data_IF_927219557306
#
_entry.id   IF_927219557306
#
_cell.length_a   1.000
_cell.length_b   1.000
_cell.length_c   1.000
_cell.angle_alpha   90.00
_cell.angle_beta   90.00
_cell.angle_gamma   90.00
#
_symmetry.space_group_name_H-M   'P 1'
#
loop_
_entity.id
_entity.type
_entity.pdbx_description
1 polymer ?
#
# COMPACT_ATOMS: atom_id res chain seq x y z
N UNK A 1 25.17 -56.28 -1.34
CA UNK A 1 25.65 -55.08 -1.30
C UNK A 1 24.62 -53.76 -2.43
N UNK A 2 24.08 -54.76 -3.24
CA UNK A 2 23.10 -53.88 -4.55
C UNK A 2 21.54 -53.37 -3.79
N UNK A 3 21.22 -53.66 -2.80
CA UNK A 3 19.60 -53.55 -2.14
C UNK A 3 19.84 -52.31 -1.53
N UNK A 4 20.80 -52.15 -0.49
CA UNK A 4 21.24 -50.47 0.04
C UNK A 4 21.35 -49.53 -0.67
N UNK A 5 21.89 -49.57 -1.65
CA UNK A 5 22.76 -48.49 -2.95
C UNK A 5 21.26 -47.77 -3.78
N UNK A 6 20.47 -49.08 -4.07
CA UNK A 6 19.36 -48.69 -4.66
C UNK A 6 18.58 -47.99 -3.70
N UNK A 7 18.24 -48.20 -2.57
CA UNK A 7 17.42 -47.75 -1.75
C UNK A 7 17.91 -46.30 -1.66
N UNK A 8 19.39 -46.03 -1.53
CA UNK A 8 19.80 -45.10 -0.46
C UNK A 8 19.74 -44.01 -2.08
N UNK A 9 19.59 -44.03 -3.11
CA UNK A 9 19.44 -43.27 -4.45
C UNK A 9 17.94 -42.97 -4.80
N UNK A 10 16.67 -43.70 -4.59
CA UNK A 10 15.65 -43.67 -4.51
C UNK A 10 15.20 -42.73 -3.11
N UNK A 11 15.44 -42.80 -2.23
CA UNK A 11 15.73 -41.80 -1.03
C UNK A 11 16.38 -40.39 -1.15
N UNK A 12 17.28 -40.60 -1.88
CA UNK A 12 18.10 -39.27 -2.26
C UNK A 12 17.27 -38.51 -3.33
N UNK A 13 17.13 -38.66 -4.49
CA UNK A 13 16.21 -39.01 -5.55
C UNK A 13 14.74 -38.68 -5.34
N UNK A 14 14.19 -38.83 -4.46
CA UNK A 14 12.82 -38.61 -3.72
C UNK A 14 13.26 -37.30 -2.97
N UNK A 15 13.85 -37.13 -1.83
CA UNK A 15 14.34 -35.64 -1.44
C UNK A 15 14.97 -34.47 -2.01
N UNK A 16 15.71 -34.79 -2.94
CA UNK A 16 16.13 -33.68 -3.68
C UNK A 16 14.67 -33.66 -4.93
N UNK A 17 14.10 -34.42 -5.19
CA UNK A 17 12.74 -34.22 -5.82
C UNK A 17 11.29 -33.19 -5.46
N UNK A 18 11.72 -33.69 -4.05
CA UNK A 18 11.02 -32.38 -2.93
C UNK A 18 11.40 -31.37 -2.75
N UNK A 19 12.72 -31.76 -2.72
CA UNK A 19 13.43 -30.03 -2.44
C UNK A 19 13.34 -29.13 -3.28
N UNK A 20 13.68 -29.50 -4.76
CA UNK A 20 13.59 -28.86 -5.94
C UNK A 20 12.46 -28.57 -7.10
N UNK A 21 11.45 -29.31 -6.94
CA UNK A 21 9.93 -29.57 -6.77
C UNK A 21 9.27 -29.42 -5.75
N UNK A 22 9.30 -29.51 -4.32
CA UNK A 22 8.15 -29.23 -3.19
C UNK A 22 7.32 -28.21 -4.52
N UNK A 23 6.25 -28.20 -4.65
CA UNK A 23 5.05 -27.39 -4.78
C UNK A 23 4.68 -26.67 -3.70
N UNK A 24 4.38 -24.96 -4.56
CA UNK A 24 4.29 -24.32 -3.38
C UNK A 24 3.11 -24.49 -2.40
N UNK A 25 2.71 -25.71 -2.51
CA UNK A 25 1.60 -25.77 -1.52
C UNK A 25 2.12 -25.64 0.02
N UNK A 26 1.59 -24.47 0.50
CA UNK A 26 1.44 -23.98 1.64
C UNK A 26 1.94 -22.73 1.44
N UNK A 27 1.97 -21.45 0.92
CA UNK A 27 2.38 -19.95 0.60
C UNK A 27 1.27 -19.48 1.49
N UNK A 28 1.45 -19.45 2.66
CA UNK A 28 0.39 -18.77 3.69
C UNK A 28 0.84 -16.88 3.32
N UNK A 29 0.02 -16.57 2.82
CA UNK A 29 0.32 -14.79 3.26
C UNK A 29 -0.69 -14.31 3.93
N UNK A 30 0.58 -13.09 4.76
CA UNK A 30 0.15 -12.37 5.43
C UNK A 30 0.12 -11.05 5.02
N UNK A 31 -1.62 -10.61 4.80
CA UNK A 31 -1.44 -9.34 4.30
C UNK A 31 -3.32 -9.20 4.75
N UNK A 32 -3.78 -7.94 3.71
CA UNK A 32 -5.75 -8.04 3.48
C UNK A 32 -5.86 -8.97 2.53
N UNK A 33 -6.38 -10.56 3.43
CA UNK A 33 -6.64 -11.53 2.80
C UNK A 33 -7.91 -11.26 1.89
N UNK A 34 -8.87 -10.21 2.49
CA UNK A 34 -10.02 -9.82 2.39
C UNK A 34 -10.32 -8.47 1.57
N UNK A 35 -10.86 -8.25 0.36
CA UNK A 35 -11.47 -6.86 0.16
C UNK A 35 -12.72 -6.53 1.13
N UNK A 36 -12.78 -5.35 1.27
CA UNK A 36 -13.99 -4.47 1.48
C UNK A 36 -15.33 -4.62 1.03
N UNK A 37 -16.12 -5.44 1.67
CA UNK A 37 -17.48 -5.91 1.47
C UNK A 37 -17.64 -4.30 0.89
N UNK A 38 -19.24 -4.43 -0.12
CA UNK A 38 -19.40 -2.95 -0.27
C UNK A 38 -19.82 -2.24 1.30
N UNK A 39 -19.86 -0.70 1.31
CA UNK A 39 -19.90 -0.11 2.00
C UNK A 39 -21.13 0.54 2.15
N UNK A 40 -21.92 0.67 2.55
CA UNK A 40 -22.94 1.75 3.09
C UNK A 40 -22.82 3.01 3.58
N UNK A 41 -23.11 3.77 2.15
CA UNK A 41 -22.97 5.39 2.36
C UNK A 41 -24.25 6.39 3.21
N UNK A 42 -24.05 6.72 3.90
CA UNK A 42 -24.71 8.06 4.41
C UNK A 42 -25.31 8.82 3.37
N UNK A 43 -26.48 9.11 3.93
CA UNK A 43 -27.97 9.46 2.97
C UNK A 43 -27.37 10.66 2.17
N UNK A 44 -26.32 11.51 2.34
CA UNK A 44 -25.97 12.48 1.55
C UNK A 44 -25.05 12.35 0.71
N UNK A 45 -24.34 11.31 0.68
CA UNK A 45 -22.86 10.95 0.09
C UNK A 45 -23.83 10.15 -1.65
N UNK A 46 -23.43 10.45 -2.26
CA UNK A 46 -24.51 9.80 -3.93
C UNK A 46 -23.54 8.43 -4.24
N UNK A 47 -22.34 8.47 -4.44
CA UNK A 47 -21.71 7.29 -5.03
C UNK A 47 -20.51 6.99 -4.11
N UNK A 48 -20.06 5.95 -3.91
CA UNK A 48 -18.47 5.39 -3.23
C UNK A 48 -17.24 6.25 -4.00
N UNK A 49 -17.34 7.02 -5.13
CA UNK A 49 -16.46 7.98 -5.96
C UNK A 49 -15.81 8.76 -5.31
N UNK A 50 -14.62 8.84 -5.73
CA UNK A 50 -14.18 10.76 -4.78
C UNK A 50 -14.91 11.67 -5.20
N UNK A 51 -15.10 11.55 -6.41
CA UNK A 51 -16.11 12.84 -7.00
C UNK A 51 -17.58 13.18 -5.80
N UNK A 52 -17.88 12.40 -5.30
CA UNK A 52 -18.64 12.65 -4.07
C UNK A 52 -18.42 13.55 -3.63
N UNK A 53 -16.91 13.70 -3.29
CA UNK A 53 -16.22 14.30 -2.31
C UNK A 53 -15.75 15.80 -2.26
N UNK A 54 -15.79 16.03 -3.74
CA UNK A 54 -15.02 16.79 -4.32
C UNK A 54 -15.72 18.65 -4.21
N UNK A 55 -16.82 18.47 -4.08
CA UNK A 55 -17.70 19.57 -3.95
C UNK A 55 -17.14 20.12 -2.57
N UNK A 56 -17.39 19.19 -1.71
CA UNK A 56 -17.08 19.61 -0.86
C UNK A 56 -15.36 20.05 -0.15
N UNK A 57 -14.77 18.64 -0.42
CA UNK A 57 -13.64 18.22 0.07
C UNK A 57 -12.54 18.84 -1.35
N UNK A 58 -12.51 19.74 -2.35
CA UNK A 58 -11.46 19.98 -3.26
C UNK A 58 -10.26 19.85 -3.00
N UNK A 59 -9.68 20.49 -1.89
CA UNK A 59 -8.01 20.34 -1.69
C UNK A 59 -7.81 19.18 -1.78
N UNK A 60 -8.25 18.31 -0.46
CA UNK A 60 -7.96 17.26 0.05
C UNK A 60 -8.22 16.20 -1.31
N UNK A 61 -9.22 16.80 -2.28
CA UNK A 61 -9.72 15.75 -3.32
C UNK A 61 -8.43 15.47 -4.47
N UNK A 62 -7.83 17.10 -4.85
CA UNK A 62 -6.49 17.55 -5.53
C UNK A 62 -5.45 16.72 -5.25
N UNK A 63 -5.57 16.68 -3.87
CA UNK A 63 -3.73 16.37 -2.91
C UNK A 63 -4.35 14.78 -3.22
N UNK A 64 -5.26 14.05 -3.07
CA UNK A 64 -5.34 12.63 -2.90
C UNK A 64 -5.35 12.31 -4.86
N UNK A 65 -6.12 12.88 -5.82
CA UNK A 65 -6.13 12.57 -7.42
C UNK A 65 -4.29 12.66 -7.89
N UNK A 66 -3.27 13.40 -6.92
CA UNK A 66 -2.37 13.23 -7.49
C UNK A 66 -1.53 12.61 -6.87
N UNK A 67 -1.66 11.54 -5.65
CA UNK A 67 -1.08 10.16 -4.99
C UNK A 67 -1.27 9.09 -5.82
N UNK A 68 -0.27 8.55 -5.25
CA UNK A 68 0.00 6.95 -5.63
C UNK A 68 -1.15 6.28 -4.74
N UNK A 69 -1.65 6.37 -3.97
CA UNK A 69 -2.92 5.92 -3.71
C UNK A 69 -4.72 5.83 -4.77
N UNK A 70 -4.65 7.09 -5.08
CA UNK A 70 -5.68 7.04 -6.35
C UNK A 70 -5.34 6.27 -7.33
N UNK A 71 -3.64 6.21 -7.87
CA UNK A 71 -3.14 5.86 -9.04
C UNK A 71 -2.71 4.33 -8.69
N UNK A 72 -3.36 3.98 -7.50
CA UNK A 72 -2.59 2.11 -6.70
C UNK A 72 -2.84 1.28 -8.41
N UNK A 73 -4.49 1.16 -8.33
CA UNK A 73 -4.68 0.30 -9.90
C UNK A 73 -4.32 0.94 -11.06
N UNK A 74 -4.12 1.94 -11.36
CA UNK A 74 -3.50 2.30 -12.64
C UNK A 74 -2.18 2.78 -12.75
N UNK A 75 -1.55 2.25 -12.23
CA UNK A 75 -0.36 2.39 -11.75
C UNK A 75 0.54 1.56 -13.30
N UNK A 76 1.22 1.88 -14.22
CA UNK A 76 1.82 1.15 -15.17
C UNK A 76 2.59 0.27 -14.53
N UNK A 77 3.45 0.28 -13.75
CA UNK A 77 4.43 -0.80 -12.68
C UNK A 77 3.57 -1.26 -12.58
N UNK A 78 2.22 -1.48 -11.52
CA UNK A 78 1.33 -2.30 -10.97
C UNK A 78 0.43 -3.22 -11.93
N UNK A 79 0.21 -2.29 -13.51
CA UNK A 79 -0.38 -3.19 -14.33
C UNK A 79 0.80 -4.36 -14.97
N UNK A 80 1.92 -3.78 -15.30
CA UNK A 80 2.51 -5.04 -15.60
C UNK A 80 2.95 -5.78 -14.52
N UNK A 81 3.07 -5.57 -13.81
CA UNK A 81 3.79 -6.77 -12.44
C UNK A 81 2.11 -7.92 -12.27
N UNK A 82 1.16 -6.84 -12.28
CA UNK A 82 -0.20 -7.80 -11.75
C UNK A 82 -0.45 -8.84 -13.10
N UNK A 83 -0.24 -7.87 -14.37
CA UNK A 83 -0.53 -8.99 -15.89
C UNK A 83 0.51 -9.96 -15.92
N UNK A 84 1.74 -9.75 -15.60
CA UNK A 84 2.68 -10.78 -15.88
C UNK A 84 2.66 -11.75 -14.49
N UNK A 85 2.28 -11.83 -13.38
CA UNK A 85 1.85 -12.63 -12.54
C UNK A 85 0.37 -13.38 -12.58
N UNK A 86 -0.52 -13.01 -13.91
CA UNK A 86 -1.83 -13.67 -13.80
C UNK A 86 -2.79 -13.41 -13.35
N UNK A 87 -2.99 -11.46 -12.65
CA UNK A 87 -4.16 -11.14 -12.46
C UNK A 87 -4.04 -11.56 -10.95
N UNK A 88 -3.14 -12.35 -10.10
CA UNK A 88 -3.43 -12.63 -8.85
C UNK A 88 -4.65 -11.92 -7.98
N UNK A 89 -5.81 -12.48 -7.06
CA UNK A 89 -6.74 -11.70 -6.69
C UNK A 89 -5.92 -10.79 -5.34
N UNK A 90 -5.09 -11.51 -4.33
CA UNK A 90 -4.77 -10.96 -3.43
C UNK A 90 -4.07 -9.33 -3.62
N UNK A 91 -3.53 -9.01 -4.78
CA UNK A 91 -3.01 -7.77 -5.26
C UNK A 91 -4.17 -6.37 -4.96
N UNK A 92 -5.06 -7.10 -5.12
CA UNK A 92 -6.85 -6.11 -5.58
C UNK A 92 -6.90 -5.65 -3.72
N UNK A 93 -6.63 -6.35 -3.01
CA UNK A 93 -6.84 -6.21 -1.57
C UNK A 93 -6.35 -4.97 -0.72
N UNK A 94 -5.29 -4.19 -1.58
CA UNK A 94 -4.45 -3.46 -1.08
C UNK A 94 -4.49 -1.80 -2.51
N UNK A 95 -4.54 -2.72 -3.40
CA UNK A 95 -4.43 -1.73 -4.83
C UNK A 95 -5.98 -1.00 -5.15
N UNK A 96 -7.08 -1.99 -4.96
CA UNK A 96 -8.55 -1.48 -5.16
C UNK A 96 -9.15 -2.37 -4.53
N UNK A 97 -9.40 -2.19 -2.92
CA UNK A 97 -10.00 -2.59 -1.88
C UNK A 97 -11.13 -3.45 -2.16
N UNK A 98 -12.33 -2.51 -2.74
CA UNK A 98 -13.57 -2.56 -2.42
C UNK A 98 -13.99 -3.74 -3.58
N UNK A 99 -14.80 -4.32 -2.50
CA UNK A 99 -15.95 -5.34 -3.84
C UNK A 99 -16.42 -4.36 -5.51
N UNK A 100 -16.68 -3.43 -5.52
CA UNK A 100 -16.97 -2.63 -6.48
C UNK A 100 -16.35 -2.40 -7.55
N UNK A 101 -15.01 -2.57 -7.38
CA UNK A 101 -13.37 -2.15 -8.19
C UNK A 101 -13.22 -3.34 -8.48
N UNK A 102 -13.97 -4.37 -7.97
CA UNK A 102 -13.40 -5.92 -8.70
C UNK A 102 -14.73 -6.55 -9.76
N UNK A 103 -13.96 -6.71 -11.28
CA UNK A 103 -14.45 -7.40 -12.10
C UNK A 103 -15.07 -8.81 -11.80
N UNK A 104 -14.01 -9.41 -11.00
CA UNK A 104 -14.42 -10.91 -10.82
C UNK A 104 -14.38 -10.97 -9.11
N UNK A 105 -15.23 -11.66 -8.44
CA UNK A 105 -15.15 -12.16 -7.07
C UNK A 105 -15.35 -13.69 -6.97
N UNK A 106 -14.49 -13.99 -6.06
CA UNK A 106 -14.35 -15.79 -5.55
C UNK A 106 -15.77 -16.07 -4.87
N UNK A 107 -16.39 -16.75 -4.95
CA UNK A 107 -17.32 -17.80 -4.67
C UNK A 107 -17.74 -19.12 -4.14
N UNK A 108 -16.45 -19.76 -3.67
CA UNK A 108 -16.03 -20.80 -3.30
C UNK A 108 -15.01 -21.32 -3.78
N UNK A 109 -14.54 -22.83 -3.64
CA UNK A 109 -13.89 -23.69 -3.63
C UNK A 109 -14.40 -24.80 -4.68
N UNK A 110 -13.32 -25.28 -5.53
CA UNK A 110 -13.26 -26.34 -6.70
C UNK A 110 -12.75 -27.67 -5.49
N UNK A 111 -13.55 -28.44 -5.69
CA UNK A 111 -13.28 -29.87 -4.87
C UNK A 111 -11.94 -30.54 -5.83
N UNK A 112 -11.83 -30.27 -6.49
CA UNK A 112 -10.82 -30.75 -7.81
C UNK A 112 -10.33 -29.87 -8.80
N UNK A 113 -8.94 -29.73 -9.07
CA UNK A 113 -8.29 -28.78 -10.13
C UNK A 113 -7.37 -28.31 -9.81
N UNK A 114 -6.83 -27.43 -10.78
CA UNK A 114 -4.97 -26.87 -10.26
C UNK A 114 -5.13 -25.34 -9.57
N UNK A 115 -6.43 -25.13 -9.53
CA UNK A 115 -6.50 -23.54 -8.48
C UNK A 115 -8.33 -24.23 -8.09
N UNK A 116 -7.50 -23.91 -6.87
CA UNK A 116 -8.86 -24.40 -5.77
C UNK A 116 -10.18 -23.57 -5.15
N UNK A 117 -10.44 -22.32 -6.70
CA UNK A 117 -11.36 -21.11 -6.22
C UNK A 117 -11.77 -20.91 -8.12
N UNK A 118 -13.15 -20.68 -7.26
CA UNK A 118 -14.10 -20.16 -8.52
C UNK A 118 -14.24 -18.67 -8.22
N UNK A 119 -13.69 -18.07 -9.82
CA UNK A 119 -14.32 -16.67 -9.61
C UNK A 119 -15.58 -16.47 -10.85
N UNK A 120 -16.20 -15.52 -9.92
CA UNK A 120 -17.14 -15.32 -10.88
C UNK A 120 -17.28 -14.14 -11.16
N UNK A 121 -17.93 -13.62 -12.09
CA UNK A 121 -18.38 -12.25 -13.19
C UNK A 121 -19.07 -11.38 -11.22
N UNK A 122 -18.55 -10.30 -11.17
CA UNK A 122 -19.35 -9.02 -9.79
C UNK A 122 -19.95 -8.68 -10.91
N UNK A 123 -21.71 -8.50 -10.56
CA UNK A 123 -22.20 -7.76 -10.74
C UNK A 123 -22.16 -6.26 -10.37
N UNK A 124 -21.62 -5.88 -9.16
CA UNK A 124 -21.80 -5.05 -8.42
C UNK A 124 -20.18 -3.90 -9.20
N UNK A 125 -19.36 -4.51 -10.00
CA UNK A 125 -18.33 -4.13 -11.06
C UNK A 125 -18.84 -2.36 -11.51
N UNK A 126 -18.02 -1.46 -10.79
CA UNK A 126 -18.04 -0.23 -11.53
C UNK A 126 -16.50 0.37 -12.41
N UNK A 127 -16.99 -0.14 -13.68
CA UNK A 127 -15.45 0.21 -14.44
C UNK A 127 -14.77 1.96 -14.20
N UNK A 128 -15.36 2.74 -13.39
CA UNK A 128 -14.82 4.14 -13.37
C UNK A 128 -14.35 4.07 -11.44
N UNK A 129 -15.17 3.49 -10.83
CA UNK A 129 -14.58 2.93 -9.12
C UNK A 129 -13.50 2.33 -9.26
N UNK A 130 -12.96 1.51 -9.98
CA UNK A 130 -11.54 0.40 -10.45
C UNK A 130 -10.74 1.82 -10.43
N UNK A 131 -10.55 2.66 -11.45
CA UNK A 131 -9.79 3.62 -11.58
C UNK A 131 -9.35 4.82 -10.28
N UNK A 132 -10.03 4.93 -9.56
CA UNK A 132 -9.46 5.52 -8.10
C UNK A 132 -8.70 4.46 -7.06
N UNK A 133 -8.48 3.33 -7.29
CA UNK A 133 -7.50 3.08 -6.36
C UNK A 133 -8.29 3.07 -4.97
N UNK A 134 -7.07 3.34 -4.27
CA UNK A 134 -7.49 3.16 -2.65
C UNK A 134 -8.27 5.05 -2.50
N UNK A 135 -9.05 5.02 -2.34
CA UNK A 135 -10.39 5.92 -3.11
C UNK A 135 -11.09 6.58 -1.19
N UNK A 136 -11.67 7.56 -1.20
CA UNK A 136 -12.01 8.36 0.01
C UNK A 136 -12.27 7.46 1.60
N UNK A 137 -13.37 6.64 0.82
CA UNK A 137 -14.40 5.85 1.56
C UNK A 137 -13.81 4.39 1.87
N UNK A 138 -12.41 3.96 1.24
CA UNK A 138 -11.29 2.76 1.61
C UNK A 138 -10.90 3.27 3.07
N UNK A 139 -10.38 4.07 3.25
CA UNK A 139 -9.83 5.14 4.75
C UNK A 139 -11.02 5.26 5.63
N UNK A 140 -12.12 6.14 5.05
CA UNK A 140 -12.90 6.64 5.98
C UNK A 140 -14.29 6.45 6.23
N UNK A 141 -14.94 5.49 5.35
CA UNK A 141 -15.93 4.98 5.58
C UNK A 141 -16.06 4.29 6.73
N UNK A 142 -16.69 3.73 7.77
CA UNK A 142 -17.40 2.35 8.60
C UNK A 142 -18.61 2.90 8.67
N UNK A 143 -19.81 2.05 8.74
CA UNK A 143 -21.19 1.92 8.94
C UNK A 143 -21.79 3.49 9.02
N UNK A 144 -21.73 3.75 7.85
CA UNK A 144 -22.52 4.87 7.09
C UNK A 144 -22.25 5.89 8.03
N UNK A 145 -21.02 5.94 8.37
CA UNK A 145 -19.52 7.21 8.84
C UNK A 145 -18.58 7.49 9.13
N UNK A 146 -18.28 8.89 8.18
CA UNK A 146 -16.87 9.21 8.12
C UNK A 146 -16.02 9.26 9.38
N UNK A 147 -14.65 8.44 9.52
CA UNK A 147 -13.82 8.50 10.53
C UNK A 147 -12.86 9.22 10.01
N UNK A 148 -11.77 10.08 11.27
CA UNK A 148 -11.28 10.99 10.89
C UNK A 148 -10.38 11.38 12.45
N UNK A 149 -9.07 12.06 12.69
CA UNK A 149 -8.34 12.23 13.72
C UNK A 149 -9.10 13.69 14.45
N UNK A 150 -10.15 13.73 13.93
CA UNK A 150 -10.49 15.11 14.49
C UNK A 150 -11.96 14.81 15.45
N UNK A 151 -12.14 15.44 16.67
CA UNK A 151 -13.77 15.48 16.88
C UNK A 151 -14.31 16.66 16.20
N UNK A 152 -15.56 16.13 15.72
CA UNK A 152 -16.34 17.11 14.63
C UNK A 152 -18.03 17.53 15.53
N UNK A 153 -18.18 18.30 16.39
CA UNK A 153 -19.13 18.55 16.68
C UNK A 153 -20.14 17.89 15.75
N UNK A 154 -21.51 17.28 16.29
CA UNK A 154 -23.08 17.07 15.52
C UNK A 154 -23.14 18.72 15.15
N UNK A 155 -24.15 18.23 13.63
CA UNK A 155 -24.80 19.67 13.14
C UNK A 155 -23.02 20.20 11.96
N UNK A 156 -22.05 20.16 12.64
CA UNK A 156 -20.83 20.55 11.76
C UNK A 156 -20.64 20.29 10.26
N UNK A 157 -21.26 18.81 10.24
CA UNK A 157 -20.77 18.20 9.30
C UNK A 157 -21.91 17.81 8.33
N UNK A 158 -22.30 18.06 6.90
CA UNK A 158 -23.32 17.63 6.41
C UNK A 158 -23.60 15.95 5.78
N UNK A 159 -22.93 14.99 6.81
CA UNK A 159 -22.85 14.14 6.82
C UNK A 159 -22.11 13.64 8.23
N UNK A 160 -22.89 11.95 8.60
CA UNK A 160 -22.30 11.67 9.88
C UNK A 160 -20.60 11.84 9.80
N UNK A 161 -19.84 12.31 11.23
CA UNK A 161 -18.69 12.07 10.97
C UNK A 161 -18.29 11.79 12.48
N UNK A 162 -16.95 10.62 12.93
CA UNK A 162 -16.71 10.28 14.21
C UNK A 162 -15.50 10.00 14.27
N UNK A 163 -14.58 10.86 15.65
CA UNK A 163 -13.22 10.78 15.71
C UNK A 163 -12.66 9.18 16.11
N UNK A 164 -11.50 9.07 15.35
CA UNK A 164 -10.93 7.98 15.85
C UNK A 164 -9.31 8.10 15.94
N UNK A 165 -8.98 7.58 16.90
CA UNK A 165 -7.54 7.66 17.15
C UNK A 165 -6.31 7.28 16.50
N UNK A 166 -7.28 6.09 16.01
CA UNK A 166 -6.13 5.40 14.95
C UNK A 166 -5.45 5.88 13.88
N UNK A 167 -6.59 7.09 13.24
CA UNK A 167 -5.95 7.88 12.07
C UNK A 167 -4.61 8.58 12.57
N UNK A 168 -4.41 8.25 13.93
CA UNK A 168 -3.28 9.27 14.55
C UNK A 168 -1.81 7.83 14.69
N UNK A 169 -1.93 7.10 14.61
CA UNK A 169 -1.41 6.17 14.53
C UNK A 169 -0.58 4.88 13.52
N UNK A 170 0.63 4.56 13.53
CA UNK A 170 1.08 4.23 12.27
C UNK A 170 0.45 2.77 12.17
N UNK A 171 -0.24 2.26 12.73
CA UNK A 171 -0.83 0.73 12.62
C UNK A 171 -1.71 0.90 11.75
N UNK A 172 -2.26 2.13 11.80
CA UNK A 172 -3.44 2.12 10.27
C UNK A 172 -2.79 2.19 9.29
N UNK A 173 -1.68 1.93 9.13
CA UNK A 173 -1.24 1.89 7.33
C UNK A 173 -0.90 0.62 7.33
N UNK A 174 -0.70 -0.45 7.97
CA UNK A 174 -0.11 -1.62 8.30
C UNK A 174 -0.58 -2.77 7.56
N UNK A 175 -1.81 -2.53 7.52
CA UNK A 175 -3.19 -3.34 6.66
C UNK A 175 -2.53 -3.70 5.09
N UNK A 176 -1.76 -2.12 4.57
CA UNK A 176 -1.54 -1.69 3.50
C UNK A 176 0.15 -2.36 3.53
N UNK A 177 0.75 -1.63 4.03
CA UNK A 177 2.40 -1.51 4.35
C UNK A 177 3.19 -2.57 4.95
N UNK A 178 2.85 -3.50 5.21
CA UNK A 178 3.32 -5.01 5.70
C UNK A 178 2.40 -6.25 5.45
N UNK A 179 3.36 -7.17 4.14
CA UNK A 179 2.72 -7.81 4.20
C UNK A 179 3.66 -8.99 3.08
N UNK A 180 3.45 -9.94 3.01
CA UNK A 180 4.83 -11.14 2.74
C UNK A 180 4.23 -12.65 2.49
N UNK A 181 5.11 -13.49 2.41
CA UNK A 181 4.68 -14.82 2.31
C UNK A 181 5.95 -15.23 2.83
N UNK A 182 5.11 -15.46 4.24
CA UNK A 182 6.25 -16.24 5.63
C UNK A 182 7.04 -17.41 4.71
N UNK A 183 6.20 -18.77 3.79
CA UNK A 183 6.73 -19.99 3.19
C UNK A 183 7.18 -19.61 2.00
N UNK A 184 7.30 -18.79 1.17
CA UNK A 184 7.62 -18.94 -0.34
C UNK A 184 9.45 -19.17 0.26
N UNK A 185 9.94 -18.70 -1.02
CA UNK A 185 11.25 -18.62 -1.47
C UNK A 185 11.73 -17.34 -1.06
N UNK A 186 11.13 -16.18 -1.32
CA UNK A 186 10.97 -14.88 -1.33
C UNK A 186 9.75 -14.29 0.10
N UNK A 187 10.50 -14.54 1.39
CA UNK A 187 9.18 -14.59 2.89
C UNK A 187 9.16 -13.21 2.63
N UNK A 188 9.75 -12.27 1.95
CA UNK A 188 9.48 -10.92 2.85
C UNK A 188 9.37 -9.69 1.48
N UNK A 189 8.24 -9.90 0.70
CA UNK A 189 7.81 -9.18 -0.19
C UNK A 189 7.42 -7.28 -0.16
N UNK A 190 6.61 -7.18 1.43
CA UNK A 190 6.78 -5.95 1.83
C UNK A 190 7.04 -5.75 3.54
N UNK A 191 8.26 -5.21 3.83
CA UNK A 191 7.78 -4.94 5.40
C UNK A 191 8.50 -4.04 6.21
N UNK A 192 7.78 -2.69 5.45
CA UNK A 192 8.14 -1.26 5.91
C UNK A 192 7.54 -1.52 7.53
N UNK A 193 6.65 -1.64 7.98
CA UNK A 193 6.32 -1.74 9.33
C UNK A 193 7.55 -2.45 9.86
N UNK A 194 8.03 -3.65 10.10
CA UNK A 194 9.11 -3.94 10.97
C UNK A 194 10.75 -3.17 10.51
N UNK A 195 10.55 -2.60 8.96
CA UNK A 195 11.68 -1.67 9.09
C UNK A 195 11.72 -0.43 9.93
N UNK A 196 10.58 -0.09 9.85
CA UNK A 196 9.66 1.45 10.82
C UNK A 196 9.61 0.98 12.65
N UNK A 197 9.26 0.01 12.98
CA UNK A 197 9.61 -0.73 14.24
C UNK A 197 10.65 -0.49 14.56
N UNK A 198 11.74 -1.02 14.34
CA UNK A 198 13.42 -1.33 14.04
C UNK A 198 14.36 -0.36 14.36
N UNK A 199 14.08 0.93 13.84
CA UNK A 199 14.56 2.20 13.24
C UNK A 199 14.17 3.12 14.91
N UNK A 200 13.43 2.88 15.96
CA UNK A 200 13.11 3.60 16.71
C UNK A 200 12.26 4.94 16.20
N UNK A 201 12.08 5.44 15.98
CA UNK A 201 11.52 6.32 15.32
C UNK A 201 10.27 6.69 16.12
N UNK A 202 9.73 7.99 16.47
CA UNK A 202 8.56 8.03 17.10
C UNK A 202 7.43 9.12 16.54
N UNK A 203 8.00 9.51 15.18
CA UNK A 203 7.57 10.33 14.54
C UNK A 203 6.20 9.27 13.85
N UNK A 204 5.30 9.62 14.03
CA UNK A 204 4.22 8.54 12.88
C UNK A 204 4.19 8.67 11.34
N UNK A 205 4.17 7.31 11.05
CA UNK A 205 3.72 7.52 9.26
C UNK A 205 3.05 8.99 9.00
N UNK A 206 2.07 9.29 9.40
CA UNK A 206 0.93 10.11 8.97
C UNK A 206 1.98 11.77 9.14
N UNK A 207 2.74 11.73 10.21
CA UNK A 207 3.32 13.01 10.93
C UNK A 207 4.49 13.60 9.43
N UNK A 208 4.81 12.31 8.39
CA UNK A 208 6.09 12.64 7.64
C UNK A 208 5.07 12.43 6.34
N UNK A 209 4.24 11.31 6.36
CA UNK A 209 3.30 10.90 4.48
C UNK A 209 2.28 11.78 4.60
N UNK A 210 1.79 12.81 5.53
CA UNK A 210 0.24 13.40 5.81
C UNK A 210 0.65 14.64 6.54
N UNK A 211 1.95 15.15 6.14
CA UNK A 211 2.29 16.43 6.75
C UNK A 211 0.90 17.40 6.91
N UNK A 212 1.34 18.28 7.94
CA UNK A 212 0.24 19.02 8.55
C UNK A 212 0.45 20.19 7.69
N UNK A 213 -0.98 20.94 7.65
CA UNK A 213 -1.06 22.25 6.34
C UNK A 213 -2.17 23.05 6.89
N UNK A 214 -1.75 24.13 7.23
CA UNK A 214 -3.25 25.16 7.30
C UNK A 214 -4.01 25.23 6.13
N UNK A 215 -5.39 25.47 6.37
CA UNK A 215 -5.72 25.49 4.62
C UNK A 215 -7.08 25.53 5.30
N UNK A 216 -7.73 24.91 4.11
CA UNK A 216 -9.66 24.71 3.52
C UNK A 216 -9.46 23.45 3.63
N UNK A 217 -9.94 22.86 4.69
CA UNK A 217 -10.00 20.89 4.67
C UNK A 217 -11.62 20.90 4.10
N UNK A 218 -12.41 21.97 4.28
CA UNK A 218 -13.86 21.79 3.47
C UNK A 218 -13.90 23.14 2.97
N UNK A 219 -14.77 23.37 1.93
CA UNK A 219 -15.58 24.23 1.33
C UNK A 219 -16.82 25.02 2.53
N UNK A 220 -16.34 26.46 2.73
CA UNK A 220 -17.46 27.14 3.57
C UNK A 220 -16.99 27.29 4.75
N UNK A 221 -16.13 26.70 5.05
CA UNK A 221 -15.53 26.50 6.83
C UNK A 221 -14.59 27.13 6.93
N UNK A 222 -14.00 26.88 7.93
CA UNK A 222 -12.65 28.17 8.51
C UNK A 222 -11.61 26.99 8.32
N UNK A 223 -10.64 27.98 7.70
CA UNK A 223 -9.09 27.23 7.80
C UNK A 223 -8.56 26.64 9.26
N UNK A 224 -8.21 25.49 8.74
CA UNK A 224 -7.32 24.54 10.25
C UNK A 224 -6.38 23.51 9.05
N UNK A 225 -5.84 22.85 10.66
CA UNK A 225 -4.51 22.24 10.03
C UNK A 225 -4.91 21.11 9.76
N UNK A 226 -4.87 20.57 8.65
CA UNK A 226 -5.23 18.60 8.20
C UNK A 226 -4.13 18.31 7.41
N UNK A 227 -4.21 17.13 7.44
CA UNK A 227 -2.65 16.26 6.68
C UNK A 227 -2.82 15.93 5.54
N UNK A 228 -2.46 16.48 4.87
CA UNK A 228 -2.05 16.56 3.33
C UNK A 228 -2.61 15.04 2.92
N UNK A 229 -3.07 15.07 1.98
CA UNK A 229 -2.85 13.38 1.21
C UNK A 229 -2.85 13.19 0.14
N UNK A 230 -1.64 13.44 -0.22
CA UNK A 230 -0.46 13.79 -1.68
C UNK A 230 0.12 12.47 -1.50
N UNK A 231 0.29 11.73 -0.77
CA UNK A 231 1.01 10.65 -0.59
C UNK A 231 1.85 10.54 -1.88
N UNK A 232 2.90 11.23 -2.12
CA UNK A 232 3.70 10.85 -3.35
C UNK A 232 4.67 9.94 -3.14
N UNK A 233 5.80 9.73 -2.17
CA UNK A 233 6.42 8.78 -1.82
C UNK A 233 7.66 9.40 -2.81
N UNK A 234 8.10 8.18 -2.63
CA UNK A 234 9.84 8.47 -4.25
C UNK A 234 9.30 9.48 -5.21
N UNK A 235 8.27 9.64 -5.60
CA UNK A 235 7.99 10.56 -6.51
C UNK A 235 8.02 11.90 -6.06
N UNK A 236 8.50 11.89 -4.65
CA UNK A 236 8.27 13.68 -4.57
C UNK A 236 9.99 13.94 -3.97
N UNK A 237 10.69 14.76 -5.15
CA UNK A 237 11.64 14.83 -4.60
C UNK A 237 12.21 15.52 -2.81
N UNK A 238 11.54 16.08 -2.77
CA UNK A 238 11.88 17.28 -1.42
C UNK A 238 11.59 16.15 -0.09
N UNK A 239 10.59 15.22 -0.46
CA UNK A 239 10.64 13.52 0.66
C UNK A 239 12.02 13.03 0.61
N UNK A 240 12.37 13.01 -0.86
CA UNK A 240 14.03 12.32 -1.05
C UNK A 240 14.96 12.95 -0.32
N UNK A 241 14.66 14.13 -0.23
CA UNK A 241 15.85 15.33 0.21
C UNK A 241 15.96 14.79 1.93
N UNK A 242 14.86 15.29 2.20
CA UNK A 242 14.32 15.19 3.75
C UNK A 242 15.02 13.52 4.27
N UNK A 243 15.09 12.65 3.74
CA UNK A 243 15.21 11.28 3.97
C UNK A 243 16.48 11.00 3.44
N UNK A 244 17.44 11.90 2.91
CA UNK A 244 18.46 11.08 2.35
C UNK A 244 19.60 11.99 2.86
N UNK A 245 20.88 12.21 3.35
CA UNK A 245 21.60 13.10 3.82
C UNK A 245 22.80 12.31 2.38
N UNK A 246 22.66 13.27 1.21
CA UNK A 246 24.53 12.87 0.54
C UNK A 246 25.50 13.38 0.84
N UNK A 247 26.54 13.14 0.82
CA UNK A 247 28.00 13.65 0.95
C UNK A 247 28.84 13.52 -0.08
N UNK A 248 29.46 14.20 -0.59
CA UNK A 248 30.78 13.90 -1.44
C UNK A 248 31.80 14.41 -0.63
N UNK A 249 32.94 13.40 -0.82
CA UNK A 249 34.46 13.44 -0.19
C UNK A 249 35.46 13.23 -1.55
N UNK A 250 36.20 14.55 -1.71
CA UNK A 250 37.40 14.17 -2.87
C UNK A 250 39.15 14.38 -2.07
N UNK A 251 39.90 13.62 -2.28
CA UNK A 251 41.02 13.82 -2.29
C UNK A 251 41.51 15.74 -1.93
N UNK A 252 41.31 16.53 -3.03
CA UNK A 252 41.35 17.88 -2.70
C UNK A 252 40.11 18.40 -2.96
N UNK A 253 40.19 19.65 -3.15
CA UNK A 253 38.60 20.85 -3.48
C UNK A 253 38.51 21.37 -4.36
N UNK A 254 40.11 21.50 -5.32
CA UNK A 254 40.57 22.16 -6.69
C UNK A 254 41.06 21.06 -7.66
N UNK A 255 40.61 20.85 -9.05
CA UNK A 255 41.17 20.19 -9.98
C UNK A 255 40.92 21.31 -11.00
N UNK A 256 41.95 20.79 -11.87
CA UNK A 256 42.22 21.28 -13.70
C UNK A 256 41.82 20.49 -14.22
N UNK A 257 41.38 20.60 -15.71
CA UNK A 257 40.98 20.09 -16.75
C UNK A 257 42.22 18.84 -16.98
N UNK A 258 42.13 17.84 -17.17
CA UNK A 258 42.73 16.44 -17.45
C UNK A 258 43.27 15.97 -15.57
N UNK A 259 42.53 16.51 -15.10
CA UNK A 259 43.18 15.61 -13.44
C UNK A 259 41.99 14.81 -13.68
N UNK A 260 42.44 13.55 -13.01
CA UNK A 260 41.75 12.58 -12.48
C UNK A 260 41.16 13.02 -10.89
N UNK A 261 39.90 12.36 -10.85
CA UNK A 261 39.25 12.72 -9.45
C UNK A 261 38.83 11.70 -8.87
N UNK A 262 39.63 10.99 -7.65
CA UNK A 262 39.01 10.18 -6.63
C UNK A 262 38.07 10.66 -6.39
N UNK A 263 36.68 10.14 -6.01
CA UNK A 263 35.65 10.75 -5.21
C UNK A 263 34.84 9.64 -4.03
N UNK A 264 34.61 9.82 -2.89
CA UNK A 264 33.82 8.67 -1.63
C UNK A 264 32.33 9.93 -2.12
N UNK A 265 31.35 8.51 -2.51
CA UNK A 265 29.64 9.76 -2.07
C UNK A 265 29.25 8.61 -1.30
N UNK A 266 29.13 9.04 0.12
CA UNK A 266 28.32 8.68 0.74
C UNK A 266 26.93 9.12 1.19
N UNK A 267 25.91 7.75 1.01
CA UNK A 267 24.29 8.13 1.36
C UNK A 267 23.96 7.73 2.22
N UNK A 268 23.18 8.36 3.24
CA UNK A 268 23.08 8.13 4.85
C UNK A 268 21.98 8.60 4.77
N UNK A 269 20.55 7.56 5.17
CA UNK A 269 19.65 7.50 5.82
C UNK A 269 19.38 8.09 7.09
N UNK A 270 18.84 9.53 7.16
CA UNK A 270 18.77 9.89 8.40
C UNK A 270 17.51 10.26 8.63
N UNK A 271 16.41 10.72 7.87
CA UNK A 271 15.07 11.18 7.69
C UNK A 271 13.99 10.26 8.05
N UNK A 272 14.35 9.14 7.11
CA UNK A 272 13.45 8.00 7.22
C UNK A 272 13.17 7.11 8.33
N UNK A 273 12.26 6.62 9.11
CA UNK A 273 11.94 5.23 9.90
C UNK A 273 11.99 4.01 9.15
N UNK A 274 12.31 3.97 7.69
CA UNK A 274 12.48 2.45 7.16
C UNK A 274 13.59 3.03 5.88
N UNK A 275 13.52 1.69 5.51
CA UNK A 275 14.67 1.92 4.59
C UNK A 275 14.30 2.68 3.35
N UNK A 276 15.31 3.31 2.17
CA UNK A 276 15.18 3.76 1.42
C UNK A 276 15.64 3.53 0.11
N UNK A 277 15.19 2.50 -0.90
CA UNK A 277 13.79 2.58 -0.69
C UNK A 277 13.58 1.16 0.12
N UNK A 278 12.10 1.63 0.53
CA UNK A 278 11.20 0.77 1.31
C UNK A 278 10.18 -0.47 0.30
N UNK A 279 9.19 -0.80 0.91
CA UNK A 279 8.52 -1.43 0.16
C UNK A 279 8.67 -3.29 0.62
#
# INVERSE_FOLDING_TARGET
MNRLKIILVFVVGIIVARVLWADDAGVTFIGPSNYLPRLDLPQNIPLHSADSCKDCHQKIYDQWRESMHSKSSTSPVFQACWTVRNNPPFCSNCHFPMLEQKPKILRGFKETGPLPFVAIKNKEFDTMLIKEGVTCVVCHLRNKTMYGPREIKEGEAPHPVKYDPSFQSSEFCYTCHSWGFPRARVKQTCYTNDEYKRSGKKETCQDCHMSRKEGFASLGRLKRIYGMHDQKSSRNPDELRQALKVELKTERDTYKPGDKVNAEIRVTNTGAGHRVPTG
#
